data_IF_395545849058
#
_entry.id   IF_395545849058
#
_cell.length_a   1.000
_cell.length_b   1.000
_cell.length_c   1.000
_cell.angle_alpha   90.00
_cell.angle_beta   90.00
_cell.angle_gamma   90.00
#
_symmetry.space_group_name_H-M   'P 1'
#
loop_
_entity.id
_entity.type
_entity.pdbx_description
1 polymer ?
#
# COMPACT_ATOMS: atom_id res chain seq x y z
N UNK A 1 -9.75 17.89 11.78
CA UNK A 1 -9.90 17.48 10.89
C UNK A 1 -9.31 16.45 10.06
N UNK A 2 -9.10 15.34 9.96
CA UNK A 2 -8.17 14.50 8.80
C UNK A 2 -8.46 14.88 7.84
N UNK A 3 -7.22 15.06 6.90
CA UNK A 3 -6.95 15.51 5.77
C UNK A 3 -7.29 14.32 5.25
N UNK A 4 -8.23 14.03 4.68
CA UNK A 4 -8.60 12.99 3.60
C UNK A 4 -7.64 12.63 2.67
N UNK A 5 -6.49 11.97 2.03
CA UNK A 5 -5.76 12.36 0.51
C UNK A 5 -6.93 12.36 0.06
N UNK A 6 -6.64 13.63 -1.11
CA UNK A 6 -7.23 13.59 -2.41
C UNK A 6 -7.33 12.09 -3.39
N UNK A 7 -6.74 11.17 -2.93
CA UNK A 7 -6.49 9.93 -3.73
C UNK A 7 -7.63 8.93 -3.02
N UNK A 8 -7.90 7.90 -3.89
CA UNK A 8 -8.86 6.67 -3.13
C UNK A 8 -7.55 5.54 -2.97
N UNK A 9 -7.79 5.00 -1.73
CA UNK A 9 -6.97 3.99 -1.49
C UNK A 9 -7.36 2.98 -1.83
N UNK A 10 -8.32 2.44 -2.51
CA UNK A 10 -8.51 1.63 -3.76
C UNK A 10 -7.79 1.58 -4.68
N UNK A 11 -7.52 2.73 -5.55
CA UNK A 11 -6.68 3.29 -6.64
C UNK A 11 -5.07 3.00 -6.23
N UNK A 12 -4.32 3.24 -5.45
CA UNK A 12 -3.41 2.84 -4.70
C UNK A 12 -3.14 1.27 -4.75
N UNK A 13 -4.52 0.86 -4.17
CA UNK A 13 -4.29 -1.07 -4.03
C UNK A 13 -4.17 -1.43 -5.44
N UNK A 14 -5.16 -1.16 -6.06
CA UNK A 14 -4.73 -1.60 -7.80
C UNK A 14 -3.45 -1.01 -8.28
N UNK A 15 -2.83 -0.32 -8.16
CA UNK A 15 -1.67 0.20 -8.59
C UNK A 15 -0.71 -0.79 -7.91
N UNK A 16 -0.40 -1.03 -6.96
CA UNK A 16 0.46 -2.08 -6.08
C UNK A 16 0.26 -3.39 -6.82
N UNK A 17 -1.01 -3.82 -6.96
CA UNK A 17 -1.53 -5.40 -7.46
C UNK A 17 -0.92 -5.45 -8.79
N UNK A 18 -1.11 -4.37 -9.75
CA UNK A 18 -0.42 -4.47 -11.22
C UNK A 18 1.41 -4.01 -11.17
N UNK A 19 1.92 -3.57 -10.36
CA UNK A 19 3.34 -3.07 -9.87
C UNK A 19 4.20 -5.05 -9.51
N UNK A 20 2.94 -5.80 -8.61
CA UNK A 20 3.46 -6.84 -8.52
C UNK A 20 3.32 -8.47 -9.92
N UNK A 21 2.27 -7.92 -10.25
CA UNK A 21 2.16 -8.86 -11.76
C UNK A 21 3.39 -8.50 -12.79
N UNK A 22 4.09 -7.35 -12.92
CA UNK A 22 5.25 -7.84 -13.50
C UNK A 22 6.66 -7.91 -12.73
N UNK A 23 7.56 -8.18 -12.88
CA UNK A 23 8.90 -8.46 -12.43
C UNK A 23 9.95 -7.11 -12.50
N UNK A 24 9.49 -6.19 -13.61
CA UNK A 24 10.33 -4.91 -13.12
C UNK A 24 8.92 -3.93 -13.46
N UNK A 25 8.65 -3.30 -12.54
CA UNK A 25 7.40 -2.48 -13.16
C UNK A 25 7.57 -1.09 -12.67
N UNK A 26 7.60 -0.29 -14.00
CA UNK A 26 7.54 0.88 -14.27
C UNK A 26 6.37 1.61 -13.35
N UNK A 27 6.97 2.05 -12.29
CA UNK A 27 6.06 2.68 -10.90
C UNK A 27 5.31 3.98 -11.60
N UNK A 28 6.49 4.85 -12.12
CA UNK A 28 5.98 5.95 -12.67
C UNK A 28 4.95 5.86 -13.63
N UNK A 29 4.61 5.14 -14.50
CA UNK A 29 3.78 4.75 -15.23
C UNK A 29 2.47 4.94 -14.76
N UNK A 30 2.59 3.44 -14.13
CA UNK A 30 1.31 3.34 -12.83
C UNK A 30 1.15 4.40 -11.84
N UNK A 31 1.82 5.02 -11.27
CA UNK A 31 1.50 5.93 -10.53
C UNK A 31 0.32 7.10 -11.61
N UNK A 32 0.93 7.25 -12.88
CA UNK A 32 -0.11 8.16 -13.87
C UNK A 32 -1.37 7.78 -13.96
N UNK A 33 -1.53 6.27 -14.23
CA UNK A 33 -2.45 5.87 -14.45
C UNK A 33 -3.26 5.20 -13.92
N UNK A 34 -2.65 4.93 -12.38
CA UNK A 34 -4.11 5.37 -11.25
C UNK A 34 -4.38 6.72 -10.53
N UNK A 35 -4.12 7.23 -11.34
CA UNK A 35 -3.59 8.84 -10.21
C UNK A 35 -3.72 8.94 -9.24
N UNK A 36 -2.41 8.24 -8.54
CA UNK A 36 -2.03 8.10 -7.37
C UNK A 36 -0.60 8.66 -7.24
N UNK A 37 -0.16 9.23 -6.10
CA UNK A 37 0.89 9.72 -5.72
C UNK A 37 2.37 8.49 -5.16
N UNK A 38 3.20 8.97 -6.70
CA UNK A 38 4.31 8.31 -6.80
C UNK A 38 4.99 7.64 -5.71
N UNK A 39 5.73 8.62 -5.18
CA UNK A 39 6.23 8.22 -3.26
C UNK A 39 5.49 7.53 -2.42
N UNK A 40 3.92 7.42 -2.72
CA UNK A 40 3.30 6.21 -1.68
C UNK A 40 3.05 5.29 -2.51
N UNK A 41 2.60 4.86 -3.89
CA UNK A 41 2.90 3.53 -4.63
C UNK A 41 4.35 2.97 -4.32
N UNK A 42 5.47 3.68 -4.32
CA UNK A 42 7.09 3.31 -4.14
C UNK A 42 6.88 2.97 -2.89
N UNK A 43 6.63 3.63 -2.28
CA UNK A 43 6.73 2.94 -0.63
C UNK A 43 6.46 1.33 -0.47
N UNK A 44 5.07 1.67 -0.71
CA UNK A 44 4.34 0.34 -0.70
C UNK A 44 5.14 -0.89 -1.03
N UNK A 45 5.25 -0.40 -2.28
CA UNK A 45 5.64 -1.82 -3.48
C UNK A 45 7.38 -1.60 -3.02
N UNK A 46 7.97 -1.32 -2.44
CA UNK A 46 9.45 -1.20 -1.89
C UNK A 46 9.19 -1.91 -0.57
N UNK A 47 8.54 -1.55 0.40
CA UNK A 47 8.13 -2.23 2.11
C UNK A 47 7.80 -3.62 1.73
N UNK A 48 6.75 -3.82 0.37
CA UNK A 48 6.66 -5.40 0.36
C UNK A 48 7.70 -6.17 0.08
N UNK A 49 8.03 -5.33 -1.02
CA UNK A 49 9.82 -5.99 -1.76
C UNK A 49 10.57 -5.74 -1.13
N UNK A 50 10.06 -5.68 0.80
CA UNK A 50 11.31 -5.57 1.21
C UNK A 50 12.74 -6.99 1.40
N UNK A 51 13.85 -6.91 2.13
CA UNK A 51 14.15 -8.13 1.94
C UNK A 51 13.65 -9.72 2.01
N UNK A 52 13.87 -10.97 1.39
CA UNK A 52 13.00 -11.75 2.35
C UNK A 52 13.62 -12.35 3.34
N UNK A 53 14.52 -12.00 3.85
CA UNK A 53 15.36 -12.31 4.84
C UNK A 53 15.59 -11.44 6.22
N UNK A 54 15.04 -11.36 6.85
CA UNK A 54 15.17 -11.24 8.29
C UNK A 54 14.23 -10.25 9.44
N UNK A 55 13.51 -10.96 10.04
CA UNK A 55 13.05 -10.74 11.36
C UNK A 55 11.31 -10.69 11.25
N UNK A 56 10.61 -11.79 11.24
CA UNK A 56 9.68 -11.52 12.65
C UNK A 56 9.55 -10.43 13.50
N UNK A 57 9.13 -9.01 13.26
CA UNK A 57 8.91 -8.47 14.85
C UNK A 57 7.51 -9.02 14.97
N UNK A 58 6.89 -10.04 15.73
CA UNK A 58 5.27 -9.63 16.66
C UNK A 58 5.15 -8.57 17.24
N UNK A 59 4.11 -8.05 16.80
CA UNK A 59 3.97 -7.20 17.66
C UNK A 59 4.12 -5.73 16.66
N UNK A 60 3.04 -5.12 15.62
CA UNK A 60 2.51 -4.04 16.01
C UNK A 60 0.83 -4.32 14.96
N UNK A 61 0.27 -4.08 16.02
CA UNK A 61 -1.04 -3.40 14.92
C UNK A 61 -2.12 -4.20 14.13
N UNK A 62 -2.33 -5.29 14.59
CA UNK A 62 -3.87 -5.92 14.13
C UNK A 62 -4.62 -4.78 15.27
N UNK A 63 -4.86 -4.31 14.31
CA UNK A 63 -6.18 -2.86 14.38
C UNK A 63 -7.37 -3.61 15.30
N UNK A 64 -7.19 -2.96 16.49
CA UNK A 64 -7.86 -3.42 17.26
C UNK A 64 -9.50 -2.44 17.62
N UNK A 65 -9.55 -1.68 15.63
CA UNK A 65 -10.65 -0.55 15.68
C UNK A 65 -12.12 -1.73 15.55
N UNK A 66 -12.02 -2.73 14.86
CA UNK A 66 -13.27 -3.47 14.82
C UNK A 66 -13.90 -4.43 15.80
N UNK A 67 -14.03 -4.34 16.88
CA UNK A 67 -14.38 -5.23 17.58
C UNK A 67 -15.90 -4.39 19.27
N UNK A 68 -16.10 -3.47 18.02
CA UNK A 68 -17.18 -2.38 18.20
C UNK A 68 -18.61 -2.55 17.36
N UNK A 69 -18.96 -3.76 17.16
CA UNK A 69 -19.98 -4.00 15.95
C UNK A 69 -20.58 -5.33 16.36
N UNK A 70 -21.18 -6.13 17.46
CA UNK A 70 -22.21 -6.67 17.47
C UNK A 70 -22.18 -6.88 18.92
N UNK A 71 -23.37 -6.18 19.65
CA UNK A 71 -23.89 -6.25 21.16
C UNK A 71 -24.14 -7.50 21.00
#
# INVERSE_FOLDING_TARGET
MPKTPDFDENDVIRACEAAYAVENPNLLALAREFNVPYERLRGRVRRDRGPRTGRKAPNMALNTYQKTALL
#
